data_IF_177593305415
#
_entry.id   IF_177593305415
#
_cell.length_a   1.000
_cell.length_b   1.000
_cell.length_c   1.000
_cell.angle_alpha   90.00
_cell.angle_beta   90.00
_cell.angle_gamma   90.00
#
_symmetry.space_group_name_H-M   'P 1'
#
loop_
_entity.id
_entity.type
_entity.pdbx_description
1 polymer ?
#
# COMPACT_ATOMS: atom_id res chain seq x y z
N UNK A 1 -4.30 23.55 18.58
CA UNK A 1 -3.49 23.59 17.39
C UNK A 1 -2.82 21.59 17.57
N UNK A 2 -2.58 20.93 16.09
CA UNK A 2 -1.84 19.52 16.04
C UNK A 2 -0.56 20.01 16.10
N UNK A 3 0.47 19.94 16.92
CA UNK A 3 1.50 19.99 16.21
C UNK A 3 2.29 18.84 15.49
N UNK A 4 3.06 19.14 14.39
CA UNK A 4 3.79 17.80 13.23
C UNK A 4 5.02 17.64 14.07
N UNK A 5 5.28 16.20 14.58
CA UNK A 5 7.03 16.20 14.80
C UNK A 5 7.94 15.79 13.73
N UNK A 6 8.26 16.25 13.11
CA UNK A 6 9.50 15.91 12.04
C UNK A 6 10.21 15.37 12.66
N UNK A 7 10.86 13.85 12.98
CA UNK A 7 11.35 12.93 13.28
C UNK A 7 12.44 12.33 12.03
N UNK A 8 13.36 12.62 12.55
CA UNK A 8 14.51 12.31 11.63
C UNK A 8 15.11 11.11 12.08
N UNK A 9 15.07 9.16 11.11
CA UNK A 9 15.76 8.55 11.87
C UNK A 9 16.36 7.90 10.83
N UNK A 10 17.90 6.91 11.30
CA UNK A 10 18.55 6.41 10.18
C UNK A 10 18.52 4.64 10.24
N UNK A 11 18.43 4.43 9.00
CA UNK A 11 18.05 2.65 9.66
C UNK A 11 18.57 1.74 10.17
N UNK A 12 19.60 2.26 10.71
CA UNK A 12 20.05 1.62 12.64
C UNK A 12 19.10 2.02 13.67
N UNK A 13 18.65 3.20 13.48
CA UNK A 13 17.26 3.75 14.46
C UNK A 13 15.77 2.89 14.37
N UNK A 14 15.90 2.84 12.85
CA UNK A 14 14.39 1.84 12.39
C UNK A 14 14.90 0.51 13.22
N UNK A 15 15.78 -0.20 12.84
CA UNK A 15 15.83 -1.76 13.24
C UNK A 15 15.91 -1.67 15.14
N UNK A 16 16.46 -0.90 16.05
CA UNK A 16 16.41 -0.56 17.42
C UNK A 16 14.53 -0.35 17.67
N UNK A 17 14.22 0.20 16.95
CA UNK A 17 12.92 0.25 17.48
C UNK A 17 11.66 -0.79 17.47
N UNK A 18 12.32 -1.15 15.62
CA UNK A 18 11.57 -2.81 15.68
C UNK A 18 11.69 -4.26 16.50
N UNK A 19 12.86 -3.68 17.70
CA UNK A 19 13.24 -4.62 18.17
C UNK A 19 12.67 -4.02 20.01
N UNK A 20 12.49 -3.14 20.06
CA UNK A 20 11.95 -2.13 21.36
C UNK A 20 10.81 -2.66 21.57
N UNK A 21 9.40 -2.06 20.17
CA UNK A 21 8.58 -1.88 20.30
C UNK A 21 7.57 -3.37 20.63
N UNK A 22 7.87 -4.44 20.35
CA UNK A 22 6.85 -5.46 20.87
C UNK A 22 6.98 -5.46 22.21
N UNK A 23 7.78 -5.51 23.36
CA UNK A 23 8.08 -5.12 24.46
C UNK A 23 7.36 -3.98 24.73
N UNK A 24 6.58 -2.69 24.42
CA UNK A 24 5.97 -1.72 24.93
C UNK A 24 4.23 -2.17 25.03
N UNK A 25 3.93 -2.93 24.70
CA UNK A 25 2.44 -3.55 25.11
C UNK A 25 0.94 -2.31 24.55
N UNK A 26 1.96 -1.69 23.69
CA UNK A 26 0.96 -0.29 23.00
C UNK A 26 0.77 -1.17 22.01
N UNK A 27 -0.75 -1.37 21.66
CA UNK A 27 -1.28 -1.95 20.29
C UNK A 27 -1.29 -0.67 19.09
N UNK A 28 -1.84 0.37 19.11
CA UNK A 28 -1.79 1.82 18.82
C UNK A 28 0.07 2.12 18.01
N UNK A 29 0.96 2.00 18.72
CA UNK A 29 2.58 2.03 18.22
C UNK A 29 2.84 0.71 17.61
N UNK A 30 2.06 -0.18 18.04
CA UNK A 30 2.39 -1.60 16.68
C UNK A 30 1.84 -1.60 15.43
N UNK A 31 0.57 -1.17 15.81
CA UNK A 31 -0.09 -0.87 14.83
C UNK A 31 0.42 -0.06 13.08
N UNK A 32 0.68 1.35 14.31
CA UNK A 32 2.04 2.30 13.42
C UNK A 32 3.12 1.74 12.98
N UNK A 33 3.39 0.80 13.76
CA UNK A 33 4.65 0.05 13.21
C UNK A 33 5.48 -0.97 11.98
N UNK A 34 3.69 -1.83 12.28
CA UNK A 34 3.07 -2.48 11.46
C UNK A 34 2.60 -1.74 9.77
N UNK A 35 2.78 -0.25 9.87
CA UNK A 35 3.15 0.73 8.45
C UNK A 35 4.02 0.45 7.97
N UNK A 36 5.51 0.53 8.83
CA UNK A 36 6.66 -0.06 8.33
C UNK A 36 6.84 -1.57 7.64
N UNK A 37 6.13 -1.85 6.89
CA UNK A 37 6.06 -3.02 6.43
C UNK A 37 7.56 -2.64 5.40
N UNK A 38 8.51 -3.89 6.22
CA UNK A 38 9.71 -3.81 5.27
C UNK A 38 9.68 -4.16 3.96
N UNK A 39 10.26 -3.90 3.09
CA UNK A 39 10.75 -4.46 2.08
C UNK A 39 10.89 -6.15 1.82
N UNK A 40 11.40 -6.90 3.02
CA UNK A 40 11.46 -8.03 3.33
C UNK A 40 10.62 -8.98 2.80
N UNK A 41 9.27 -8.70 3.34
CA UNK A 41 7.83 -9.53 2.81
C UNK A 41 7.53 -8.88 1.77
N UNK A 42 7.91 -8.86 0.37
CA UNK A 42 7.31 -8.17 -0.76
C UNK A 42 5.67 -8.34 -0.81
N UNK A 43 5.14 -9.79 -0.48
CA UNK A 43 4.04 -9.89 -0.69
C UNK A 43 3.21 -8.80 0.42
N UNK A 44 3.18 -8.76 1.63
CA UNK A 44 2.86 -7.77 2.11
C UNK A 44 2.97 -6.54 2.02
N UNK A 45 4.04 -6.11 1.53
CA UNK A 45 4.12 -4.76 1.28
C UNK A 45 3.57 -4.62 0.06
N UNK A 46 3.12 -5.31 -0.95
CA UNK A 46 2.22 -5.07 -2.41
C UNK A 46 1.22 -5.21 -1.42
N UNK A 47 0.78 -5.82 -0.80
CA UNK A 47 -0.76 -5.93 -0.38
C UNK A 47 -1.00 -4.56 0.08
N UNK A 48 0.03 -4.47 1.43
CA UNK A 48 -0.50 -2.96 1.98
C UNK A 48 -0.60 -1.85 1.84
N UNK A 49 0.39 -1.47 0.39
CA UNK A 49 0.20 -0.27 -0.53
C UNK A 49 -0.76 -0.09 -1.35
N UNK A 50 -0.76 -1.50 -1.62
CA UNK A 50 -1.78 -1.38 -2.80
C UNK A 50 -3.29 -1.58 -1.97
N UNK A 51 -3.81 -1.65 -0.57
CA UNK A 51 -4.49 -1.48 0.07
C UNK A 51 -4.85 0.27 0.29
N UNK A 52 -3.47 1.09 0.64
CA UNK A 52 -3.70 2.21 0.96
C UNK A 52 -3.75 3.31 -0.63
N UNK A 53 -3.34 2.83 -1.50
CA UNK A 53 -4.10 3.00 -3.02
C UNK A 53 -5.20 3.44 -3.19
N UNK A 54 -5.88 2.23 -2.75
CA UNK A 54 -7.61 2.26 -3.30
C UNK A 54 -8.06 2.76 -2.33
N UNK A 55 -7.45 3.02 -1.01
CA UNK A 55 -8.22 3.84 0.15
C UNK A 55 -8.03 5.23 -0.32
N UNK A 56 -7.10 6.01 -0.98
CA UNK A 56 -7.01 7.04 -1.42
C UNK A 56 -7.48 7.06 -2.39
N UNK A 57 -7.79 6.33 -3.04
CA UNK A 57 -9.06 6.45 -4.48
C UNK A 57 -10.38 6.50 -4.52
N UNK A 58 -10.63 5.75 -3.26
CA UNK A 58 -12.28 5.17 -2.91
C UNK A 58 -13.01 6.00 -1.77
N UNK A 59 -12.27 6.83 -0.84
CA UNK A 59 -12.73 7.30 0.48
C UNK A 59 -12.95 6.39 1.73
N UNK A 60 -12.65 4.97 1.48
CA UNK A 60 -12.78 3.84 2.25
C UNK A 60 -11.49 3.84 2.92
N UNK A 61 -11.87 2.98 4.75
CA UNK A 61 -10.81 2.70 5.21
C UNK A 61 -9.87 1.04 4.22
N UNK A 62 -9.07 1.29 4.71
CA UNK A 62 -8.15 -0.24 3.77
C UNK A 62 -8.81 -1.54 4.73
N UNK A 63 -9.25 -1.64 5.85
CA UNK A 63 -9.70 -2.87 6.76
C UNK A 63 -11.81 -2.86 5.82
N UNK A 64 -11.82 -1.73 5.62
CA UNK A 64 -13.65 -1.95 4.74
C UNK A 64 -13.90 -3.10 3.78
N UNK A 65 -12.55 -3.41 3.01
CA UNK A 65 -12.87 -3.93 1.56
C UNK A 65 -12.03 -5.00 1.54
N UNK A 66 -11.71 -6.02 0.87
CA UNK A 66 -10.86 -7.58 0.25
C UNK A 66 -10.75 -7.78 -0.78
N UNK A 67 -9.82 -8.78 -0.79
CA UNK A 67 -8.99 -9.27 -2.45
C UNK A 67 -10.20 -9.38 -3.18
N UNK A 68 -11.37 -9.92 -2.97
CA UNK A 68 -12.46 -10.24 -3.80
C UNK A 68 -13.56 -9.38 -4.23
N UNK A 69 -13.57 -7.52 -3.58
CA UNK A 69 -14.07 -6.67 -3.69
C UNK A 69 -13.60 -6.30 -5.28
N UNK A 70 -15.02 -5.81 -5.58
CA UNK A 70 -15.35 -4.94 -6.51
C UNK A 70 -14.96 -3.48 -6.61
N UNK A 71 -13.69 -3.19 -7.62
CA UNK A 71 -13.62 -1.33 -7.84
C UNK A 71 -14.46 -0.96 -8.06
N UNK A 72 -15.28 -1.50 -8.77
CA UNK A 72 -16.68 -0.35 -9.30
C UNK A 72 -17.69 -0.09 -8.45
N UNK A 73 -18.41 -1.58 -7.86
CA UNK A 73 -19.29 -1.90 -6.92
C UNK A 73 -19.49 -1.75 -5.39
N UNK A 74 -18.15 -1.75 -5.02
CA UNK A 74 -17.67 -2.09 -3.81
C UNK A 74 -16.85 -0.76 -3.28
N UNK A 75 -16.02 -0.38 -4.07
CA UNK A 75 -15.35 0.65 -3.71
C UNK A 75 -15.41 2.09 -4.73
N UNK A 76 -16.72 1.86 -5.00
CA UNK A 76 -17.40 3.33 -6.14
C UNK A 76 -16.25 3.46 -7.31
N UNK A 77 -14.49 2.80 -7.60
CA UNK A 77 -13.79 3.82 -8.41
C UNK A 77 -14.44 3.31 -10.12
N UNK A 78 -14.43 4.75 -10.22
CA UNK A 78 -14.82 4.87 -12.26
C UNK A 78 -13.46 5.15 -12.76
N UNK A 79 -13.42 4.66 -14.12
CA UNK A 79 -12.30 4.55 -15.18
C UNK A 79 -11.18 6.00 -14.84
N UNK A 80 -11.58 7.01 -14.07
CA UNK A 80 -10.88 8.06 -14.10
C UNK A 80 -9.72 7.49 -12.78
N UNK A 81 -10.44 7.27 -11.31
CA UNK A 81 -9.38 6.79 -10.60
C UNK A 81 -8.85 5.07 -10.68
N UNK A 82 -9.23 4.41 -11.89
CA UNK A 82 -8.38 3.61 -11.84
C UNK A 82 -7.44 4.01 -12.97
N UNK A 83 -7.39 5.20 -13.84
CA UNK A 83 -5.99 5.27 -14.41
C UNK A 83 -5.31 6.04 -13.48
N UNK A 84 -5.70 6.74 -12.41
CA UNK A 84 -4.86 7.28 -11.20
C UNK A 84 -4.12 6.28 -10.50
N UNK A 85 -4.66 4.92 -9.99
CA UNK A 85 -4.02 4.19 -9.93
C UNK A 85 -2.41 3.46 -10.71
N UNK A 86 -2.70 3.80 -11.79
CA UNK A 86 -0.94 3.49 -12.45
C UNK A 86 0.14 4.13 -12.07
N UNK A 87 -0.06 5.46 -11.60
CA UNK A 87 0.82 6.27 -10.67
C UNK A 87 1.32 5.37 -9.67
N UNK A 88 0.15 5.24 -8.87
CA UNK A 88 0.31 4.77 -7.19
C UNK A 88 1.41 3.35 -7.35
N UNK A 89 0.62 2.43 -8.42
CA UNK A 89 1.24 0.78 -8.73
C UNK A 89 2.65 1.07 -9.35
N UNK A 90 2.77 1.85 -9.92
CA UNK A 90 4.36 2.25 -10.72
C UNK A 90 5.36 2.67 -9.56
N UNK A 91 4.76 3.17 -8.72
CA UNK A 91 5.71 3.69 -7.38
C UNK A 91 5.91 2.31 -6.60
N UNK A 92 4.95 1.46 -6.35
CA UNK A 92 5.28 0.42 -5.74
C UNK A 92 6.49 -0.51 -6.13
N UNK A 93 6.09 -0.78 -7.87
CA UNK A 93 7.22 -1.74 -8.35
C UNK A 93 8.59 -0.92 -8.35
N UNK A 94 8.70 0.34 -8.51
CA UNK A 94 10.07 1.09 -8.41
C UNK A 94 10.29 1.00 -7.03
N UNK A 95 9.77 1.40 -5.96
CA UNK A 95 10.60 1.23 -4.57
C UNK A 95 11.34 -0.15 -4.61
N UNK A 96 10.44 -1.19 -5.01
CA UNK A 96 10.84 -2.47 -4.93
C UNK A 96 11.81 -2.88 -6.18
N UNK A 97 12.72 -2.18 -6.83
CA UNK A 97 13.79 -1.94 -7.61
C UNK A 97 12.94 -2.70 -9.23
N UNK A 98 11.52 -3.30 -9.79
CA UNK A 98 11.52 -3.12 -10.91
C UNK A 98 11.56 -1.84 -11.66
N UNK A 99 12.04 -2.41 -12.88
CA UNK A 99 12.16 -1.57 -14.51
C UNK A 99 10.90 -2.08 -15.29
N UNK A 100 10.04 -2.68 -14.59
CA UNK A 100 9.02 -2.89 -15.33
C UNK A 100 7.75 -2.05 -15.38
N UNK A 101 7.37 -0.96 -16.77
CA UNK A 101 5.93 -0.01 -16.93
C UNK A 101 4.77 -1.15 -16.75
N UNK A 102 4.03 -0.14 -15.75
CA UNK A 102 1.92 -0.34 -15.37
C UNK A 102 1.56 0.46 -16.23
N UNK A 103 1.10 0.14 -17.52
CA UNK A 103 0.38 0.78 -18.47
C UNK A 103 -1.24 1.71 -17.61
N UNK A 104 -1.53 2.82 -18.44
CA UNK A 104 -2.81 2.93 -18.10
C UNK A 104 -3.89 2.07 -18.69
N UNK A 105 -3.77 1.13 -19.21
CA UNK A 105 -4.72 0.34 -20.08
C UNK A 105 -4.96 -0.99 -19.23
N UNK A 106 -4.03 -0.91 -18.40
CA UNK A 106 -3.74 -2.22 -17.39
C UNK A 106 -4.43 -1.98 -16.30
N UNK A 107 -4.33 -1.25 -15.84
CA UNK A 107 -5.11 -0.47 -15.13
C UNK A 107 -6.88 -0.19 -14.87
N UNK A 108 -6.80 0.35 -16.11
CA UNK A 108 -8.24 0.65 -16.95
C UNK A 108 -9.34 -0.98 -16.57
N UNK A 109 -8.63 -2.41 -17.23
CA UNK A 109 -8.67 -3.31 -17.21
C UNK A 109 -9.54 -4.26 -15.79
N UNK A 110 -8.82 -3.79 -14.73
CA UNK A 110 -8.62 -4.11 -13.37
C UNK A 110 -10.49 -4.59 -13.02
N UNK A 111 -10.87 -4.98 -12.40
CA UNK A 111 -12.25 -5.57 -11.47
C UNK A 111 -12.13 -5.69 -10.33
N UNK A 112 -11.47 -6.28 -9.82
CA UNK A 112 -11.27 -6.60 -8.00
C UNK A 112 -9.92 -6.34 -7.23
N UNK A 113 -9.52 -5.81 -6.60
CA UNK A 113 -8.49 -5.82 -5.80
C UNK A 113 -7.48 -6.85 -5.85
N UNK A 114 -7.77 -8.12 -6.13
CA UNK A 114 -7.10 -9.25 -6.80
C UNK A 114 -6.72 -9.03 -7.68
N UNK A 115 -7.28 -8.47 -8.52
CA UNK A 115 -6.23 -8.05 -9.69
C UNK A 115 -5.22 -6.98 -9.64
N UNK A 116 -5.20 -6.03 -8.72
CA UNK A 116 -4.79 -4.80 -8.74
C UNK A 116 -3.40 -5.82 -7.73
N UNK A 117 -3.56 -6.66 -7.33
CA UNK A 117 -2.08 -8.01 -6.97
C UNK A 117 -1.60 -8.03 -7.58
N UNK A 118 -2.31 -8.58 -8.66
CA UNK A 118 -1.56 -9.90 -9.61
C UNK A 118 -0.98 -8.88 -10.36
N UNK A 119 -1.54 -7.87 -10.97
CA UNK A 119 -0.94 -6.57 -12.21
C UNK A 119 0.44 -6.30 -11.26
N UNK A 120 0.70 -5.70 -10.33
CA UNK A 120 1.85 -4.81 -9.18
C UNK A 120 3.03 -6.58 -9.27
N UNK A 121 2.24 -7.54 -8.62
CA UNK A 121 2.97 -8.73 -8.95
C UNK A 121 3.81 -9.71 -9.91
N UNK A 122 3.07 -8.92 -10.99
CA UNK A 122 3.30 -9.70 -12.40
C UNK A 122 4.32 -8.75 -12.77
N UNK A 123 4.92 -7.47 -12.40
CA UNK A 123 5.82 -6.15 -12.97
C UNK A 123 6.85 -6.34 -12.23
N UNK A 124 7.22 -7.58 -10.74
CA UNK A 124 8.62 -7.65 -9.97
C UNK A 124 9.67 -8.71 -10.83
#
# INVERSE_FOLDING_TARGET
>A
MKRKIYLSVTDSDIDQLKTFLPTLKSDNLNSLFNLLIEKEDVDEYIRHYTYLALSDMSGFEPNDFKDNSDLKFDLGLSLYQKRALKNYFQKITNDLGSQKNITVKECEDLKKVMDCLKLIKSKL
#
